data_IF_026977762374
#
_entry.id   IF_026977762374
#
_cell.length_a   1.000
_cell.length_b   1.000
_cell.length_c   1.000
_cell.angle_alpha   90.00
_cell.angle_beta   90.00
_cell.angle_gamma   90.00
#
_symmetry.space_group_name_H-M   'P 1'
#
loop_
_entity.id
_entity.type
_entity.pdbx_description
1 polymer ?
#
# COMPACT_ATOMS: atom_id res chain seq x y z
N UNK A 1 -51.33 37.43 -4.68
CA UNK A 1 -51.62 36.39 -5.07
C UNK A 1 -51.15 35.14 -5.24
N UNK A 2 -50.40 33.89 -3.81
CA UNK A 2 -49.20 33.53 -4.14
C UNK A 2 -49.62 32.00 -5.69
N UNK A 3 -48.46 31.08 -6.17
CA UNK A 3 -49.12 30.47 -6.43
C UNK A 3 -47.85 29.76 -6.42
N UNK A 4 -47.78 28.39 -5.21
CA UNK A 4 -46.72 27.26 -4.82
C UNK A 4 -47.31 26.11 -6.34
N UNK A 5 -45.97 26.15 -6.58
CA UNK A 5 -45.61 24.26 -7.11
C UNK A 5 -44.46 23.96 -7.15
N UNK A 6 -44.61 22.99 -6.01
CA UNK A 6 -43.92 21.77 -5.56
C UNK A 6 -42.88 21.38 -6.46
N UNK A 7 -41.53 21.68 -5.93
CA UNK A 7 -40.07 20.59 -6.59
C UNK A 7 -40.27 19.81 -5.86
N UNK A 8 -40.00 18.07 -6.40
CA UNK A 8 -39.63 16.58 -6.22
C UNK A 8 -38.29 17.11 -5.08
N UNK A 9 -38.94 17.29 -3.60
CA UNK A 9 -38.51 16.56 -2.38
C UNK A 9 -36.61 15.30 -3.01
N UNK A 10 -35.67 16.06 -3.40
CA UNK A 10 -34.41 14.74 -3.29
C UNK A 10 -34.42 14.27 -2.06
N UNK A 11 -34.41 13.28 -2.34
CA UNK A 11 -34.02 11.97 -1.43
C UNK A 11 -32.83 12.09 -1.06
N UNK A 12 -32.47 13.04 0.21
CA UNK A 12 -31.19 12.95 0.55
C UNK A 12 -30.35 11.34 1.30
N UNK A 13 -30.79 10.21 0.43
CA UNK A 13 -30.49 8.88 1.00
C UNK A 13 -29.73 8.73 -0.61
N UNK A 14 -29.85 9.09 -1.42
CA UNK A 14 -28.73 8.52 -2.75
C UNK A 14 -27.77 9.80 -3.03
N UNK A 15 -27.12 9.62 -2.07
CA UNK A 15 -25.65 10.61 -2.00
C UNK A 15 -24.94 9.60 -2.32
N UNK A 16 -23.85 9.41 -3.77
CA UNK A 16 -23.06 8.59 -4.06
C UNK A 16 -21.79 8.74 -3.35
N UNK A 17 -20.80 8.19 -2.31
CA UNK A 17 -19.95 8.83 -1.51
C UNK A 17 -19.15 9.41 -2.45
N UNK A 18 -19.36 11.00 -2.37
CA UNK A 18 -17.98 12.14 -2.86
C UNK A 18 -17.17 11.54 -1.85
N UNK A 19 -16.24 11.59 -2.98
CA UNK A 19 -14.72 11.48 -3.21
C UNK A 19 -13.88 11.40 -1.36
N UNK A 20 -14.85 12.72 -0.85
CA UNK A 20 -14.97 13.71 0.11
C UNK A 20 -15.10 12.93 1.52
N UNK A 21 -15.87 11.91 1.11
CA UNK A 21 -16.21 11.22 2.27
C UNK A 21 -15.63 10.04 2.73
N UNK A 22 -14.10 9.60 1.23
CA UNK A 22 -12.81 8.99 1.79
C UNK A 22 -11.41 9.52 2.24
N UNK A 23 -12.10 10.84 2.01
CA UNK A 23 -11.11 11.84 3.08
C UNK A 23 -12.03 12.20 4.47
N UNK A 24 -11.86 10.74 5.41
CA UNK A 24 -12.01 10.98 6.45
C UNK A 24 -10.68 10.90 7.00
N UNK A 25 -10.00 12.09 6.94
CA UNK A 25 -9.12 12.77 7.30
C UNK A 25 -7.86 11.18 8.07
N UNK A 26 -7.03 11.18 7.36
CA UNK A 26 -5.87 10.51 7.79
C UNK A 26 -5.36 11.36 9.02
N UNK A 27 -5.45 12.09 9.43
CA UNK A 27 -5.47 12.63 10.82
C UNK A 27 -4.85 11.78 12.00
N UNK A 28 -5.72 10.78 12.10
CA UNK A 28 -5.58 10.01 13.31
C UNK A 28 -4.91 8.75 12.92
N UNK A 29 -4.47 8.47 11.42
CA UNK A 29 -3.81 7.38 10.99
C UNK A 29 -2.13 7.99 11.28
N UNK A 30 -1.25 7.78 12.14
CA UNK A 30 -0.08 7.54 12.69
C UNK A 30 0.78 6.58 11.61
N UNK A 31 0.93 7.16 10.13
CA UNK A 31 1.98 6.37 8.94
C UNK A 31 3.07 6.04 9.78
N UNK A 32 3.70 6.76 10.78
CA UNK A 32 5.22 6.37 11.37
C UNK A 32 5.41 5.25 11.91
N UNK A 33 4.45 4.39 12.03
CA UNK A 33 3.67 3.10 12.76
C UNK A 33 3.07 1.97 11.75
N UNK A 34 3.15 1.99 10.86
CA UNK A 34 3.40 1.23 9.44
C UNK A 34 4.54 1.15 8.96
N UNK A 35 4.41 -0.40 8.31
CA UNK A 35 6.06 -1.00 7.76
C UNK A 35 5.18 -1.81 6.46
N UNK A 36 5.69 -1.61 5.17
CA UNK A 36 5.41 -2.48 3.93
C UNK A 36 6.42 -3.47 3.25
N UNK A 37 6.16 -4.33 2.77
CA UNK A 37 7.00 -5.21 1.40
C UNK A 37 5.96 -4.69 0.35
N UNK A 38 6.83 -4.69 -0.61
CA UNK A 38 5.91 -3.97 -1.90
C UNK A 38 6.68 -4.92 -3.17
N UNK A 39 5.93 -5.77 -3.60
CA UNK A 39 6.66 -6.70 -4.68
C UNK A 39 5.73 -6.45 -5.62
N UNK A 40 6.35 -6.39 -6.83
CA UNK A 40 6.15 -5.98 -8.26
C UNK A 40 7.02 -7.12 -9.43
N UNK A 41 6.32 -7.96 -10.14
CA UNK A 41 6.86 -8.63 -10.97
C UNK A 41 6.13 -8.90 -12.41
N UNK A 42 7.08 -8.18 -13.02
CA UNK A 42 6.88 -8.31 -14.63
C UNK A 42 7.15 -8.78 -15.57
N UNK A 43 8.66 -9.38 -15.25
CA UNK A 43 9.46 -9.83 -16.30
C UNK A 43 9.38 -11.55 -16.56
N UNK A 44 8.67 -12.41 -15.84
CA UNK A 44 8.70 -14.03 -16.17
C UNK A 44 9.25 -13.89 -17.18
N UNK A 45 10.31 -14.47 -18.29
CA UNK A 45 10.80 -14.73 -19.56
C UNK A 45 9.75 -15.80 -19.85
N UNK A 46 8.69 -16.40 -19.37
CA UNK A 46 7.47 -17.22 -20.12
C UNK A 46 5.76 -16.75 -20.25
N UNK A 47 6.18 -16.07 -19.26
CA UNK A 47 4.86 -15.17 -18.76
C UNK A 47 5.24 -14.02 -18.62
N UNK A 48 5.59 -13.02 -19.59
CA UNK A 48 5.74 -11.36 -19.28
C UNK A 48 4.61 -11.09 -18.86
N UNK A 49 4.23 -10.41 -17.57
CA UNK A 49 3.47 -9.50 -16.77
C UNK A 49 3.70 -7.90 -17.31
N UNK A 50 2.31 -7.22 -17.34
CA UNK A 50 2.88 -5.55 -17.91
C UNK A 50 1.80 -4.91 -16.58
N UNK A 51 2.70 -4.01 -15.63
CA UNK A 51 2.16 -3.20 -15.05
C UNK A 51 2.42 -3.85 -13.04
N UNK A 52 2.21 -5.04 -12.64
CA UNK A 52 2.85 -5.24 -11.59
C UNK A 52 4.10 -4.35 -11.06
N UNK A 53 5.08 -3.69 -11.84
CA UNK A 53 6.24 -2.80 -11.09
C UNK A 53 5.19 -1.77 -10.97
N UNK A 54 4.78 -1.17 -11.93
CA UNK A 54 3.95 -0.28 -11.80
C UNK A 54 2.75 0.25 -10.87
N UNK A 55 2.13 -1.25 -10.67
CA UNK A 55 1.04 -1.18 -9.18
C UNK A 55 2.12 -0.94 -8.29
N UNK A 56 2.95 -1.63 -7.71
CA UNK A 56 3.83 -1.36 -6.30
C UNK A 56 4.15 -0.14 -6.20
N UNK A 57 4.75 0.98 -7.66
CA UNK A 57 5.57 2.08 -7.15
C UNK A 57 3.90 3.26 -6.83
N UNK A 58 2.61 2.87 -7.45
CA UNK A 58 1.29 3.43 -7.04
C UNK A 58 1.40 3.42 -5.91
N UNK A 59 1.02 2.23 -5.53
CA UNK A 59 0.94 1.75 -3.69
C UNK A 59 2.29 2.40 -2.81
N UNK A 60 3.47 2.61 -3.38
CA UNK A 60 4.41 2.84 -2.51
C UNK A 60 3.97 4.61 -2.36
N UNK A 61 3.93 5.44 -3.54
CA UNK A 61 3.65 6.50 -3.15
C UNK A 61 2.34 6.63 -2.59
N UNK A 62 1.11 6.27 -2.71
CA UNK A 62 -0.12 6.36 -1.58
C UNK A 62 0.42 6.19 -0.38
N UNK A 63 1.25 4.92 0.35
CA UNK A 63 1.22 4.89 1.64
C UNK A 63 2.51 5.65 1.68
N UNK A 64 3.63 6.48 1.48
CA UNK A 64 3.83 7.84 1.62
C UNK A 64 3.47 9.12 1.98
N UNK A 65 2.59 9.62 0.89
CA UNK A 65 2.05 11.01 0.90
C UNK A 65 0.39 10.82 0.78
N UNK A 66 -0.40 9.83 1.36
CA UNK A 66 -1.56 9.91 0.85
C UNK A 66 -1.88 9.51 2.79
N UNK A 67 -0.61 8.46 3.44
CA UNK A 67 -0.71 7.49 4.58
C UNK A 67 0.04 8.27 5.40
N UNK A 68 1.07 8.51 4.94
CA UNK A 68 2.88 9.22 5.53
C UNK A 68 3.59 8.19 6.17
N UNK A 69 3.41 6.99 5.94
CA UNK A 69 4.60 5.92 5.82
C UNK A 69 6.02 6.65 5.34
N UNK A 70 7.44 6.59 6.50
CA UNK A 70 8.27 6.45 6.15
C UNK A 70 9.13 6.05 4.81
N UNK A 71 9.55 6.10 3.70
CA UNK A 71 10.09 5.52 3.04
C UNK A 71 11.16 4.00 3.06
N UNK A 72 11.66 4.65 4.68
CA UNK A 72 12.62 3.68 4.90
C UNK A 72 12.10 2.81 5.98
N UNK A 73 10.46 2.70 5.81
CA UNK A 73 9.70 1.29 6.22
C UNK A 73 9.03 0.92 4.86
N UNK A 74 9.73 1.22 4.03
CA UNK A 74 8.87 0.60 3.08
C UNK A 74 10.57 -0.15 2.07
N UNK A 75 10.31 -2.06 2.34
CA UNK A 75 10.99 -2.45 1.44
C UNK A 75 10.52 -3.01 -0.17
N UNK A 76 11.46 -2.57 -0.99
CA UNK A 76 10.71 -2.79 -2.61
C UNK A 76 11.54 -4.13 -3.17
N UNK A 77 10.72 -4.75 -3.46
CA UNK A 77 10.99 -6.19 -4.11
C UNK A 77 10.64 -5.87 -6.39
N UNK A 78 11.16 -5.37 -6.99
CA UNK A 78 10.70 -4.78 -7.86
C UNK A 78 11.13 -5.48 -9.47
N UNK A 79 10.99 -5.76 -10.26
CA UNK A 79 11.69 -6.30 -11.75
C UNK A 79 11.15 -7.31 -12.06
N UNK A 80 12.30 -7.59 -13.33
CA UNK A 80 11.99 -8.97 -13.77
C UNK A 80 12.49 -10.12 -12.95
N UNK A 81 12.29 -11.34 -12.91
CA UNK A 81 13.31 -12.63 -11.91
C UNK A 81 14.50 -12.37 -11.85
N UNK A 82 15.07 -11.47 -11.89
CA UNK A 82 16.85 -10.83 -11.78
C UNK A 82 16.96 -9.65 -11.82
N UNK A 83 18.55 -9.08 -11.82
CA UNK A 83 18.99 -7.99 -10.84
C UNK A 83 18.16 -6.93 -11.68
N UNK A 84 17.74 -5.86 -10.60
CA UNK A 84 17.52 -4.52 -10.36
C UNK A 84 18.08 -3.22 -10.59
N UNK A 85 18.45 -2.34 -11.20
CA UNK A 85 18.87 -1.40 -11.56
C UNK A 85 18.91 0.34 -10.72
N UNK A 86 17.68 0.24 -10.28
CA UNK A 86 17.19 0.93 -9.08
C UNK A 86 16.96 0.86 -7.57
N UNK A 87 18.10 0.11 -7.28
CA UNK A 87 18.15 -0.16 -5.59
C UNK A 87 16.74 -0.77 -4.95
N UNK A 88 16.31 -1.34 -5.90
CA UNK A 88 15.32 -2.25 -5.24
C UNK A 88 15.94 -3.89 -5.57
N UNK A 89 15.39 -5.07 -4.37
CA UNK A 89 15.91 -6.29 -4.46
C UNK A 89 15.23 -6.92 -5.30
N UNK A 90 16.14 -7.96 -6.13
CA UNK A 90 15.38 -8.67 -6.84
C UNK A 90 13.94 -9.53 -6.36
N UNK A 91 13.21 -9.74 -7.17
CA UNK A 91 12.04 -10.64 -6.32
C UNK A 91 12.54 -11.96 -6.43
N UNK A 92 13.41 -12.59 -5.95
CA UNK A 92 14.04 -14.30 -6.22
C UNK A 92 13.11 -14.34 -4.83
N UNK A 93 13.06 -16.49 -5.05
CA UNK A 93 12.27 -16.46 -4.12
C UNK A 93 13.09 -16.62 -2.75
N UNK A 94 14.41 -16.57 -2.82
CA UNK A 94 15.29 -16.45 -2.08
C UNK A 94 15.22 -14.28 -0.99
N UNK A 95 14.98 -14.16 -2.14
CA UNK A 95 15.17 -12.75 -1.69
C UNK A 95 13.58 -12.39 -0.80
N UNK A 96 12.38 -12.94 -1.33
CA UNK A 96 10.68 -12.74 -1.04
C UNK A 96 11.00 -13.12 0.68
N UNK A 97 11.51 -14.36 0.54
CA UNK A 97 11.11 -15.42 2.10
C UNK A 97 12.64 -14.41 2.68
N UNK A 98 13.52 -14.11 2.19
CA UNK A 98 14.63 -13.52 3.50
C UNK A 98 13.71 -12.22 4.39
N UNK A 99 13.08 -11.62 3.49
CA UNK A 99 12.12 -10.15 3.60
C UNK A 99 11.33 -10.58 4.43
N UNK A 100 10.18 -11.49 4.50
CA UNK A 100 9.31 -12.02 5.33
C UNK A 100 10.08 -12.51 6.64
N UNK A 101 10.61 -12.89 6.36
CA UNK A 101 11.34 -13.85 7.81
C UNK A 101 11.92 -12.40 8.94
N UNK A 102 12.75 -11.27 8.06
CA UNK A 102 13.30 -9.81 8.76
C UNK A 102 11.97 -9.55 9.18
N UNK A 103 11.13 -9.00 8.27
CA UNK A 103 9.99 -7.92 8.80
C UNK A 103 9.16 -9.26 10.01
N UNK A 104 9.25 -10.51 9.67
CA UNK A 104 8.45 -10.73 10.78
C UNK A 104 9.06 -11.05 12.42
N UNK A 105 10.89 -10.88 12.28
CA UNK A 105 11.44 -11.38 13.22
C UNK A 105 11.79 -9.32 13.57
N UNK A 106 11.61 -8.80 12.80
CA UNK A 106 11.59 -7.25 13.50
C UNK A 106 10.82 -6.22 14.44
N UNK A 107 9.61 -7.23 13.97
CA UNK A 107 8.17 -6.80 14.08
C UNK A 107 7.62 -7.41 14.94
N UNK A 108 8.12 -8.02 15.85
CA UNK A 108 7.45 -9.40 16.98
C UNK A 108 8.24 -9.26 17.83
N UNK A 109 8.80 -8.42 18.54
CA UNK A 109 9.84 -8.15 19.81
C UNK A 109 9.20 -8.71 20.93
N UNK A 110 8.65 -9.62 20.95
CA UNK A 110 8.25 -10.40 22.10
C UNK A 110 8.30 -12.16 21.78
N UNK A 111 9.47 -12.28 21.69
CA UNK A 111 9.86 -14.05 22.03
C UNK A 111 10.40 -13.40 23.37
N UNK A 112 9.72 -13.92 24.54
CA UNK A 112 10.10 -13.96 25.97
C UNK A 112 11.96 -14.83 26.04
N UNK A 113 12.64 -13.88 26.37
CA UNK A 113 14.01 -14.18 26.80
C UNK A 113 14.17 -15.33 27.49
N UNK A 114 13.99 -16.83 26.63
CA UNK A 114 14.53 -17.77 27.83
C UNK A 114 15.80 -17.94 28.23
N UNK A 115 16.05 -17.09 28.90
CA UNK A 115 17.12 -17.75 30.19
C UNK A 115 16.96 -18.63 30.45
N UNK A 116 17.98 -19.63 30.65
CA UNK A 116 18.16 -20.96 31.66
C UNK A 116 19.21 -21.90 31.10
#
# INVERSE_FOLDING_TARGET
>A
MTEDSDSPEINEEMRHPTLESLQIKSKDLDGSRFWAVLIGVDGDPHYPLNGCMSDAELIEKYLIEDLGVPSYHIQRLLGPTGETTDGSISPTRANILKTFSVFNDAYHPSAPNTCS
#
